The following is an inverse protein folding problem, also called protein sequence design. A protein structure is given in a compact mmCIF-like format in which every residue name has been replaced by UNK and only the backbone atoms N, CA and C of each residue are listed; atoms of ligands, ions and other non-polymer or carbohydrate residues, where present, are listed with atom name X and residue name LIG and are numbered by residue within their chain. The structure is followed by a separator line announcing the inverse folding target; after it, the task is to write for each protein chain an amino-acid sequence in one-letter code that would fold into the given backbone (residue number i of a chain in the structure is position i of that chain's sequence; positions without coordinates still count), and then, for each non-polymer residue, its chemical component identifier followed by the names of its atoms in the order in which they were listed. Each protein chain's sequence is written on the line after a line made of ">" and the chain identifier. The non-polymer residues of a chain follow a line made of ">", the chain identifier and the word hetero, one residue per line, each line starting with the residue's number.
data_IF_675664792072
#
_entry.id   IF_675664792072
#
_cell.length_a   1.000
_cell.length_b   1.000
_cell.length_c   1.000
_cell.angle_alpha   90.00
_cell.angle_beta   90.00
_cell.angle_gamma   90.00
#
_symmetry.space_group_name_H-M   'P 1'
#
loop_
_entity.id
_entity.type
_entity.pdbx_description
1 polymer ?
#
# COMPACT_ATOMS: atom_id res chain seq x y z
N UNK A 1 9.44 -17.70 4.99
CA UNK A 1 9.55 -16.78 3.44
C UNK A 1 8.94 -16.73 2.35
N UNK A 2 7.60 -15.94 2.00
CA UNK A 2 7.00 -15.70 1.52
C UNK A 2 7.25 -15.01 -0.07
N UNK A 3 7.62 -16.27 -1.00
CA UNK A 3 8.19 -15.79 -2.31
C UNK A 3 7.23 -15.10 -3.54
N UNK A 4 7.49 -13.99 -4.24
CA UNK A 4 7.35 -13.84 -5.43
C UNK A 4 5.56 -14.34 -5.91
N UNK A 5 4.80 -13.25 -6.07
CA UNK A 5 3.64 -13.69 -6.91
C UNK A 5 3.75 -13.54 -8.35
N UNK A 6 3.89 -14.91 -8.60
CA UNK A 6 3.12 -14.84 -10.27
C UNK A 6 1.58 -14.84 -10.94
N UNK A 7 1.46 -13.87 -11.41
CA UNK A 7 0.28 -13.55 -11.77
C UNK A 7 0.02 -14.18 -13.24
N UNK A 8 -0.78 -15.59 -12.94
CA UNK A 8 -1.01 -16.01 -15.11
C UNK A 8 -2.49 -15.41 -14.90
N UNK A 9 -2.70 -14.29 -16.13
CA UNK A 9 -3.91 -13.71 -16.61
C UNK A 9 -4.59 -15.05 -17.51
N UNK A 10 -5.34 -15.61 -17.11
CA UNK A 10 -6.28 -16.39 -17.83
C UNK A 10 -7.45 -15.35 -18.33
N UNK A 11 -8.49 -15.53 -19.26
CA UNK A 11 -9.17 -14.58 -19.94
C UNK A 11 -10.21 -13.95 -19.13
N UNK A 12 -10.49 -14.76 -17.93
CA UNK A 12 -11.88 -14.62 -17.07
C UNK A 12 -11.25 -14.86 -15.55
N UNK A 13 -9.78 -14.48 -15.67
CA UNK A 13 -9.42 -14.70 -13.61
C UNK A 13 -8.14 -14.09 -13.90
N UNK A 14 -8.05 -13.05 -12.14
CA UNK A 14 -6.71 -12.49 -11.91
C UNK A 14 -6.41 -13.74 -10.65
N UNK A 15 -5.45 -14.88 -11.07
CA UNK A 15 -5.27 -15.91 -10.41
C UNK A 15 -3.97 -15.82 -9.48
N UNK A 16 -3.65 -15.02 -8.10
CA UNK A 16 -2.33 -14.72 -7.06
C UNK A 16 -1.68 -15.81 -6.90
N UNK A 17 -0.63 -16.56 -6.96
CA UNK A 17 0.05 -18.06 -6.87
C UNK A 17 0.90 -17.23 -5.95
N UNK A 18 0.78 -17.48 -4.72
CA UNK A 18 2.14 -17.55 -3.48
C UNK A 18 2.37 -18.79 -3.21
N UNK A 19 4.08 -18.67 -3.25
CA UNK A 19 5.36 -19.76 -2.88
C UNK A 19 5.30 -19.23 -2.06
N UNK A 20 5.82 -20.26 -0.84
CA UNK A 20 6.46 -20.74 0.18
C UNK A 20 8.43 -21.21 0.19
N UNK A 21 8.53 -20.82 1.30
CA UNK A 21 10.47 -21.89 1.10
C UNK A 21 10.15 -23.06 0.81
N UNK A 22 9.34 -23.89 0.74
CA UNK A 22 8.99 -24.92 0.53
C UNK A 22 8.48 -25.54 -0.81
N UNK A 23 8.56 -24.20 -1.60
CA UNK A 23 7.59 -24.87 -2.60
C UNK A 23 6.09 -25.31 -3.11
N UNK A 24 5.48 -24.74 -2.13
CA UNK A 24 4.40 -24.99 -1.89
C UNK A 24 2.79 -23.73 -2.39
N UNK A 25 2.65 -23.92 -3.26
CA UNK A 25 1.29 -22.85 -4.09
C UNK A 25 0.20 -23.43 -3.33
N UNK A 26 -0.01 -22.00 -2.56
CA UNK A 26 -1.41 -21.89 -2.08
C UNK A 26 -2.34 -21.03 -3.49
N UNK A 27 -3.64 -21.59 -3.87
CA UNK A 27 -3.78 -20.48 -4.69
C UNK A 27 -4.89 -20.12 -4.28
N UNK A 28 -5.09 -18.58 -4.66
CA UNK A 28 -5.75 -17.92 -3.96
C UNK A 28 -6.67 -17.55 -4.90
N UNK A 29 -7.94 -17.97 -5.46
CA UNK A 29 -8.67 -17.91 -6.58
C UNK A 29 -9.20 -16.09 -6.25
N UNK A 30 -9.26 -14.96 -6.75
CA UNK A 30 -9.62 -13.92 -6.97
C UNK A 30 -10.22 -14.12 -7.83
N UNK A 31 -11.47 -14.72 -7.91
CA UNK A 31 -12.86 -14.23 -9.12
C UNK A 31 -13.13 -12.55 -9.01
N UNK A 32 -13.49 -12.54 -10.29
CA UNK A 32 -13.05 -11.00 -11.13
C UNK A 32 -14.08 -10.53 -10.51
N UNK A 33 -14.20 -9.91 -8.87
CA UNK A 33 -15.03 -8.46 -8.25
C UNK A 33 -13.50 -8.16 -7.51
N UNK A 34 -13.52 -7.08 -8.28
CA UNK A 34 -12.80 -6.39 -6.68
C UNK A 34 -13.95 -6.23 -5.60
N UNK A 35 -13.72 -7.22 -4.70
CA UNK A 35 -14.26 -6.69 -3.53
C UNK A 35 -14.04 -5.09 -3.24
N UNK A 36 -15.46 -4.63 -3.67
CA UNK A 36 -15.69 -3.27 -3.47
C UNK A 36 -15.64 -3.18 -2.01
N UNK A 37 -15.75 -4.13 -0.85
CA UNK A 37 -14.78 -3.76 0.66
C UNK A 37 -14.04 -3.34 1.04
N UNK A 38 -12.97 -3.94 0.15
CA UNK A 38 -11.79 -3.27 0.96
C UNK A 38 -10.21 -2.69 -0.07
N UNK A 39 -9.85 -1.88 0.40
CA UNK A 39 -8.65 -1.61 -0.04
C UNK A 39 -7.12 -2.07 -0.12
N UNK A 40 -6.39 -1.89 -1.21
CA UNK A 40 -5.43 -2.61 -1.46
C UNK A 40 -4.49 -2.11 -0.30
N UNK A 41 -2.82 -2.33 0.02
CA UNK A 41 -2.41 -2.10 0.30
C UNK A 41 -1.17 -2.54 0.44
N UNK A 42 -0.21 -1.47 -0.92
CA UNK A 42 1.25 -2.26 -0.44
C UNK A 42 2.69 -1.73 0.80
N UNK A 43 3.34 -2.25 0.97
CA UNK A 43 4.46 -2.31 2.37
C UNK A 43 5.48 -2.28 1.37
N UNK A 44 6.69 -1.35 1.51
CA UNK A 44 7.71 -0.78 1.11
C UNK A 44 8.43 -0.87 2.34
N UNK A 45 9.53 -1.63 2.55
CA UNK A 45 10.64 -1.10 3.44
C UNK A 45 11.93 -2.56 3.27
N UNK A 46 13.10 -2.21 3.20
CA UNK A 46 14.23 -2.53 2.67
C UNK A 46 14.93 -3.54 4.10
N UNK A 47 14.01 -3.30 5.18
CA UNK A 47 14.35 -4.06 6.44
C UNK A 47 12.62 -5.43 6.43
N UNK A 48 13.10 -6.75 5.73
CA UNK A 48 12.14 -7.64 6.21
C UNK A 48 11.39 -7.80 7.04
N UNK A 49 12.06 -7.97 8.69
CA UNK A 49 11.55 -7.92 9.83
C UNK A 49 10.61 -7.05 10.09
N UNK A 50 10.77 -5.72 9.73
CA UNK A 50 9.45 -4.47 9.97
C UNK A 50 8.50 -4.67 8.85
N UNK A 51 8.53 -5.52 7.39
CA UNK A 51 7.37 -5.90 7.27
C UNK A 51 6.55 -7.32 7.94
N UNK A 52 7.31 -8.11 8.57
CA UNK A 52 6.74 -8.79 9.17
C UNK A 52 6.19 -8.97 10.36
N UNK A 53 6.99 -7.96 10.93
CA UNK A 53 5.91 -6.99 12.57
C UNK A 53 5.07 -6.39 12.09
N UNK A 54 4.33 -5.52 10.98
CA UNK A 54 3.59 -4.44 10.86
C UNK A 54 2.32 -5.38 10.56
N UNK A 55 2.81 -7.02 9.17
CA UNK A 55 2.10 -8.04 8.65
C UNK A 55 1.20 -8.59 9.95
N UNK A 56 1.95 -9.03 10.91
CA UNK A 56 1.47 -9.57 12.07
C UNK A 56 0.71 -9.09 12.85
N UNK A 57 0.86 -7.60 13.34
CA UNK A 57 0.24 -6.80 14.19
C UNK A 57 -1.04 -6.31 14.03
N UNK A 58 -1.30 -6.10 12.91
CA UNK A 58 -2.20 -4.98 12.25
C UNK A 58 -3.50 -6.56 11.78
N UNK A 59 -4.49 -6.66 12.07
CA UNK A 59 -5.67 -7.20 11.82
C UNK A 59 -6.39 -6.11 10.70
N UNK A 60 -5.57 -6.99 9.44
CA UNK A 60 -6.00 -6.26 7.67
C UNK A 60 -7.20 -6.05 7.55
N UNK A 61 -8.09 -7.91 8.06
CA UNK A 61 -9.31 -7.95 7.13
C UNK A 61 -10.49 -7.37 8.12
N UNK A 62 -9.69 -7.21 10.16
CA UNK A 62 -10.72 -6.15 10.58
C UNK A 62 -11.00 -4.48 9.99
N UNK A 63 -9.95 -4.13 9.84
CA UNK A 63 -9.55 -2.98 9.11
C UNK A 63 -10.33 -2.56 7.54
N UNK A 64 -10.65 -3.74 7.28
CA UNK A 64 -11.20 -3.48 5.66
C UNK A 64 -10.30 -3.45 4.76
N UNK A 65 -8.96 -3.69 4.97
CA UNK A 65 -7.58 -3.23 3.98
C UNK A 65 -7.19 -4.93 4.00
N UNK A 66 -6.52 -5.21 2.75
CA UNK A 66 -5.48 -6.04 2.19
C UNK A 66 -4.13 -5.96 1.59
N UNK A 67 -4.00 -6.45 2.03
CA UNK A 67 -2.27 -6.14 1.94
C UNK A 67 -2.00 -6.98 0.88
N UNK A 68 -1.30 -6.13 -0.80
CA UNK A 68 -1.39 -6.93 -2.05
C UNK A 68 0.18 -7.78 -2.05
N UNK A 69 1.01 -6.98 -1.72
CA UNK A 69 2.48 -7.45 -1.47
C UNK A 69 3.35 -6.27 -0.85
N UNK A 70 4.67 -6.52 -1.16
CA UNK A 70 5.86 -5.66 -0.38
C UNK A 70 7.06 -5.71 -1.01
N UNK A 71 7.55 -4.61 -1.09
CA UNK A 71 8.93 -4.52 -1.71
C UNK A 71 9.73 -4.20 -1.11
N UNK A 72 11.17 -4.25 -1.01
CA UNK A 72 12.40 -4.06 -0.58
C UNK A 72 13.22 -2.84 -0.78
N UNK A 73 12.77 -2.25 -2.26
CA UNK A 73 13.25 -0.88 -2.15
C UNK A 73 12.36 -0.27 -3.30
N UNK A 74 12.48 0.91 -3.51
CA UNK A 74 11.27 2.16 -4.38
C UNK A 74 11.32 1.32 -5.95
N UNK A 75 12.12 1.04 -6.57
CA UNK A 75 11.94 0.51 -7.98
C UNK A 75 11.05 -0.51 -7.98
N UNK A 76 11.24 -1.75 -7.29
CA UNK A 76 10.21 -2.58 -6.83
C UNK A 76 8.62 -2.27 -6.82
N UNK A 77 8.37 -1.61 -5.81
CA UNK A 77 7.35 -0.60 -5.13
C UNK A 77 7.13 -0.43 -6.39
N UNK A 78 7.68 0.36 -7.20
CA UNK A 78 6.64 1.41 -8.27
C UNK A 78 6.84 0.21 -9.48
N UNK A 79 7.37 -0.84 -9.95
CA UNK A 79 6.57 -2.03 -10.74
C UNK A 79 5.21 -2.49 -9.94
N UNK A 80 5.11 -2.86 -9.09
CA UNK A 80 3.83 -3.02 -8.20
C UNK A 80 3.04 -2.21 -7.91
N UNK A 81 3.11 -0.87 -7.90
CA UNK A 81 2.51 0.25 -8.09
C UNK A 81 1.68 0.12 -9.61
N UNK A 82 2.67 -0.01 -10.95
CA UNK A 82 1.82 0.04 -11.94
C UNK A 82 1.35 -1.29 -12.37
N UNK A 83 1.41 -2.16 -11.61
CA UNK A 83 0.95 -3.26 -12.40
C UNK A 83 -0.66 -3.52 -11.24
N UNK A 84 -0.74 -3.28 -10.19
CA UNK A 84 -1.86 -3.01 -9.18
C UNK A 84 -2.13 -1.93 -9.04
N UNK A 85 -2.20 -1.28 -8.64
CA UNK A 85 -2.58 0.04 -8.70
C UNK A 85 -3.18 0.49 -7.13
N UNK A 86 -2.55 0.07 -5.76
CA UNK A 86 -2.82 0.14 -4.83
C UNK A 86 -3.27 1.30 -4.58
N UNK A 87 -4.45 0.98 -3.53
CA UNK A 87 -5.23 2.38 -2.86
C UNK A 87 -3.87 2.95 -1.79
N UNK A 88 -3.53 2.63 -1.00
CA UNK A 88 -2.40 3.16 -0.36
C UNK A 88 -0.79 2.22 -0.16
N UNK A 89 -0.28 3.16 -0.24
CA UNK A 89 1.36 2.89 0.26
C UNK A 89 1.78 3.36 0.62
N UNK A 90 2.39 2.12 1.70
CA UNK A 90 2.89 2.67 3.05
C UNK A 90 4.39 2.33 3.12
N UNK A 91 5.67 3.30 3.19
CA UNK A 91 6.95 2.90 2.51
C UNK A 91 7.81 3.71 3.48
N UNK A 92 9.02 3.26 3.60
CA UNK A 92 10.52 3.43 4.49
C UNK A 92 11.36 4.53 3.41
N UNK A 93 11.81 5.54 4.00
CA UNK A 93 12.52 6.74 3.32
C UNK A 93 13.89 6.12 3.10
N UNK A 94 14.54 5.70 3.48
CA UNK A 94 16.37 5.02 3.44
C UNK A 94 16.04 3.49 2.77
N UNK A 95 15.73 3.50 1.69
CA UNK A 95 15.75 2.12 1.00
C UNK A 95 16.92 1.94 -0.47
N UNK A 96 17.69 0.97 -0.57
CA UNK A 96 18.64 0.98 -1.82
C UNK A 96 18.03 1.67 -3.16
N UNK A 97 18.65 2.03 -4.27
CA UNK A 97 17.83 2.28 -5.73
C UNK A 97 17.50 3.21 -5.52
N UNK A 98 16.58 3.82 -5.50
CA UNK A 98 15.05 4.47 -4.97
C UNK A 98 14.41 4.50 -3.59
N UNK A 99 15.08 5.88 -3.21
CA UNK A 99 14.23 5.98 -1.70
C UNK A 99 12.58 6.33 -1.59
N UNK A 100 12.59 6.71 -0.68
CA UNK A 100 10.89 6.44 -0.46
C UNK A 100 10.20 8.03 -0.86
N UNK A 101 11.56 8.81 -0.79
CA UNK A 101 11.04 9.63 -1.35
C UNK A 101 10.79 10.24 -3.02
N UNK A 102 11.67 9.60 -3.48
CA UNK A 102 11.63 9.46 -4.88
C UNK A 102 10.20 8.42 -5.85
N UNK A 103 10.29 7.47 -5.03
CA UNK A 103 9.04 6.77 -5.04
C UNK A 103 7.98 7.87 -4.67
N UNK A 104 7.51 8.19 -3.60
CA UNK A 104 6.64 9.14 -3.25
C UNK A 104 6.27 10.29 -4.44
N UNK A 105 6.91 10.98 -5.06
CA UNK A 105 6.73 11.66 -5.86
C UNK A 105 6.83 11.28 -7.44
N UNK A 106 6.91 10.00 -7.91
CA UNK A 106 6.78 8.94 -8.72
C UNK A 106 5.44 8.75 -8.78
N UNK A 107 4.86 8.33 -7.88
CA UNK A 107 3.56 7.90 -7.15
C UNK A 107 2.33 8.83 -7.56
N UNK A 108 2.21 10.30 -6.76
CA UNK A 108 1.95 11.17 -6.90
C UNK A 108 1.78 11.71 -7.94
N UNK A 109 2.80 11.76 -8.87
CA UNK A 109 2.82 12.17 -10.32
C UNK A 109 1.63 11.38 -11.26
N UNK A 110 2.08 9.81 -11.15
CA UNK A 110 1.39 9.10 -12.42
C UNK A 110 0.14 8.61 -11.42
N UNK A 111 -0.05 8.31 -10.31
CA UNK A 111 -1.02 7.62 -9.59
C UNK A 111 -1.72 8.43 -8.40
N UNK A 112 -1.84 9.76 -9.22
CA UNK A 112 -2.35 10.54 -7.84
C UNK A 112 -3.46 10.26 -6.83
N UNK A 113 -4.44 9.19 -7.30
CA UNK A 113 -5.25 8.55 -6.43
C UNK A 113 -4.54 7.65 -5.19
N UNK A 114 -3.26 7.44 -5.42
CA UNK A 114 -2.78 6.10 -4.46
C UNK A 114 -2.50 7.26 -3.33
N UNK A 115 -2.65 6.80 -2.08
CA UNK A 115 -2.58 7.11 -0.86
C UNK A 115 -1.16 7.07 -0.17
N UNK A 116 -0.28 7.91 0.49
CA UNK A 116 1.23 7.52 0.64
C UNK A 116 1.24 7.76 2.13
N UNK A 117 1.54 6.31 2.65
CA UNK A 117 2.03 6.92 3.81
C UNK A 117 3.90 6.93 4.09
N UNK A 118 4.13 7.89 4.93
CA UNK A 118 5.78 7.37 5.13
C UNK A 118 5.90 6.93 6.46
N UNK A 119 7.37 6.04 6.71
CA UNK A 119 7.05 5.10 7.93
C UNK A 119 8.98 4.97 8.23
N UNK A 120 9.01 5.63 8.98
CA UNK A 120 10.63 6.06 8.84
C UNK A 120 11.40 6.33 10.45
N UNK A 121 12.49 6.09 10.28
CA UNK A 121 13.67 6.40 11.93
C UNK A 121 13.36 7.50 12.17
N UNK A 122 14.24 8.11 13.26
CA UNK A 122 13.65 9.64 13.84
C UNK A 122 14.86 10.31 13.26
N UNK A 123 15.79 9.83 12.48
CA UNK A 123 16.92 10.80 12.32
C UNK A 123 16.75 11.65 10.73
N UNK A 124 15.47 11.37 10.29
CA UNK A 124 14.85 11.86 9.00
C UNK A 124 14.10 13.26 9.00
N UNK A 125 14.45 13.54 9.94
CA UNK A 125 13.22 15.20 10.46
C UNK A 125 13.12 15.71 9.20
N UNK A 126 14.78 15.95 8.59
CA UNK A 126 14.80 17.18 7.33
C UNK A 126 13.27 16.39 6.18
N UNK A 127 13.17 15.26 6.08
CA UNK A 127 12.53 14.57 5.09
C UNK A 127 11.27 15.09 5.40
N UNK A 128 10.56 14.63 6.78
CA UNK A 128 9.44 15.78 6.95
C UNK A 128 8.97 16.74 6.37
N UNK A 129 9.76 17.97 6.18
CA UNK A 129 9.36 18.92 5.25
C UNK A 129 9.08 18.54 4.26
N UNK A 130 9.84 17.97 2.99
CA UNK A 130 9.41 17.45 2.22
C UNK A 130 8.11 16.70 2.05
N UNK A 131 8.00 15.78 2.54
CA UNK A 131 6.94 14.89 2.42
C UNK A 131 5.74 15.95 2.65
N UNK A 132 5.68 17.01 3.58
CA UNK A 132 4.28 17.68 3.40
C UNK A 132 4.31 18.80 2.08
N UNK A 133 5.76 18.88 1.28
CA UNK A 133 5.64 19.46 0.35
C UNK A 133 4.45 18.32 -1.24
N UNK A 134 4.72 17.17 -0.75
CA UNK A 134 4.33 16.03 -1.66
C UNK A 134 2.92 15.46 -1.47
N UNK A 135 2.44 16.08 -0.23
CA UNK A 135 1.05 16.10 -0.17
C UNK A 135 0.91 14.35 0.47
N UNK A 136 1.69 13.74 1.31
CA UNK A 136 1.36 12.60 1.72
C UNK A 136 0.63 12.88 2.93
N UNK A 137 -0.11 11.64 2.60
CA UNK A 137 -0.97 11.29 4.14
C UNK A 137 -1.01 11.24 5.05
N UNK A 138 -0.05 10.36 5.29
CA UNK A 138 0.82 10.62 7.09
C UNK A 138 2.02 10.34 7.04
N UNK A 139 3.22 10.79 8.14
CA UNK A 139 4.55 11.05 8.52
C UNK A 139 4.58 9.95 9.60
N UNK A 140 4.62 8.88 9.91
CA UNK A 140 5.06 7.95 10.88
C UNK A 140 6.10 7.86 11.29
N UNK A 141 6.58 8.01 12.99
CA UNK A 141 7.71 7.90 13.25
C UNK A 141 8.12 6.38 13.43
N UNK A 142 9.07 5.69 13.83
CA UNK A 142 9.69 4.37 14.00
C UNK A 142 9.91 4.49 15.34
N UNK A 143 10.16 4.13 16.47
CA UNK A 143 9.45 2.79 16.80
C UNK A 143 7.71 3.01 16.68
N UNK A 144 6.39 2.81 16.60
CA UNK A 144 5.56 2.85 16.67
C UNK A 144 4.41 1.61 16.95
N UNK A 145 3.71 2.17 18.07
CA UNK A 145 3.03 0.85 18.40
C UNK A 145 1.67 0.31 17.63
N UNK A 146 1.22 -1.10 17.91
CA UNK A 146 0.09 -1.34 16.93
C UNK A 146 -1.08 -0.47 16.73
N UNK A 147 -1.54 -0.01 17.91
CA UNK A 147 -2.91 0.75 18.04
C UNK A 147 -2.62 2.16 17.40
N UNK A 148 -1.18 2.84 17.46
CA UNK A 148 -1.23 3.85 16.52
C UNK A 148 -1.18 3.96 14.94
N UNK A 149 -0.75 2.60 14.60
CA UNK A 149 -0.51 2.74 13.15
C UNK A 149 -1.80 1.55 12.54
N UNK A 150 -2.89 1.15 13.68
CA UNK A 150 -4.07 1.07 13.06
C UNK A 150 -5.18 1.79 13.02
N UNK A 151 -5.11 3.40 14.04
CA UNK A 151 -5.34 4.61 14.05
C UNK A 151 -4.77 5.27 12.42
N UNK A 152 -3.75 5.02 12.61
CA UNK A 152 -3.59 5.90 10.83
C UNK A 152 -3.99 5.15 9.55
N UNK A 153 -4.02 3.84 9.63
CA UNK A 153 -5.11 3.37 8.88
C UNK A 153 -6.71 3.27 8.33
N UNK A 154 -7.03 3.26 9.89
CA UNK A 154 -8.56 3.83 10.08
C UNK A 154 -8.77 5.54 9.22
N UNK A 155 -7.89 6.59 9.55
CA UNK A 155 -7.71 7.39 9.13
C UNK A 155 -8.09 7.89 7.67
N UNK A 156 -6.76 6.95 7.21
CA UNK A 156 -6.63 6.72 5.36
C UNK A 156 -7.95 5.83 5.05
N UNK A 157 -8.48 5.45 5.69
CA UNK A 157 -9.77 4.88 5.04
C UNK A 157 -10.87 5.30 5.15
N UNK A 158 -10.98 6.36 5.93
CA UNK A 158 -12.28 7.39 6.47
C UNK A 158 -12.18 8.26 4.91
N UNK A 159 -10.59 9.01 4.71
CA UNK A 159 -10.56 9.82 3.70
C UNK A 159 -11.15 9.30 2.26
N UNK A 160 -10.56 8.12 1.73
CA UNK A 160 -10.91 7.31 0.32
C UNK A 160 -12.39 6.66 0.76
N UNK A 161 -13.18 6.62 1.64
CA UNK A 161 -14.64 6.29 1.50
C UNK A 161 -14.91 7.61 1.26
N UNK A 162 -14.74 8.80 1.97
CA UNK A 162 -14.97 10.22 1.51
C UNK A 162 -15.17 10.63 0.10
N UNK A 163 -13.57 10.16 -0.26
CA UNK A 163 -13.70 10.85 -1.64
C UNK A 163 -14.58 9.75 -2.61
N UNK A 164 -15.02 8.79 -2.20
CA UNK A 164 -15.31 7.90 -3.33
C UNK A 164 -16.88 7.93 -3.22
N UNK A 165 -17.40 8.54 -2.16
CA UNK A 165 -18.83 9.22 -1.95
C UNK A 165 -19.04 10.66 -2.34
N UNK A 166 -18.03 11.46 -2.64
CA UNK A 166 -18.14 12.82 -3.29
C UNK A 166 -18.27 12.25 -5.11
N UNK A 167 -17.35 11.52 -5.15
CA UNK A 167 -17.27 11.37 -6.57
C UNK A 167 -18.54 10.60 -7.14
N UNK A 168 -19.30 9.69 -6.21
CA UNK A 168 -20.38 9.28 -6.58
C UNK A 168 -21.50 10.45 -6.53
N UNK A 169 -21.65 11.22 -6.08
CA UNK A 169 -22.49 12.20 -5.56
C UNK A 169 -22.62 13.67 -6.70
N UNK A 170 -20.77 13.57 -7.39
CA UNK A 170 -20.69 14.48 -8.66
C UNK A 170 -21.71 13.90 -9.72
N UNK A 171 -21.49 12.56 -9.48
CA UNK A 171 -21.58 12.37 -11.24
C UNK A 171 -23.17 12.05 -11.27
N UNK A 172 -23.89 11.37 -9.86
CA UNK A 172 -25.25 11.84 -9.82
C UNK A 172 -26.15 13.23 -10.22
N UNK A 173 -25.39 14.29 -9.87
CA UNK A 173 -25.85 15.64 -10.07
C UNK A 173 -25.48 15.93 -11.53
N UNK A 174 -24.27 15.48 -12.60
CA UNK A 174 -24.10 15.62 -14.01
C UNK A 174 -25.05 14.42 -14.64
N UNK A 175 -25.94 13.71 -14.32
CA UNK A 175 -26.96 12.99 -14.86
C UNK A 175 -28.52 13.80 -14.85
N UNK A 176 -28.52 14.66 -14.11
CA UNK A 176 -29.58 15.54 -14.17
C UNK A 176 -29.35 17.10 -14.64
#
# INVERSE_FOLDING_TARGET
>A
MLYLLKIEKNADMDLCIWYNEKGLAGEIETKGMRNMDKYTVLLVDDEEEVIQVIMKKIDWEELGLSVIGYASNGVKALELVEEFQPDIVMTDIKMPYMDGMELSQQIKREFPATKILIFTGFDEFEYAKEAVHLEVEEYILKPVNAAELKEVFIQVKNKLDQEISEKRSVEVLQRY
#
